data_IF_742174241213
#
_entry.id   IF_742174241213
#
_cell.length_a   1.000
_cell.length_b   1.000
_cell.length_c   1.000
_cell.angle_alpha   90.00
_cell.angle_beta   90.00
_cell.angle_gamma   90.00
#
_symmetry.space_group_name_H-M   'P 1'
#
loop_
_entity.id
_entity.type
_entity.pdbx_description
1 polymer ?
#
# COMPACT_ATOMS: atom_id res chain seq x y z
N UNK A 1 27.04 13.85 1.16
CA UNK A 1 26.44 13.69 2.47
C UNK A 1 24.52 13.05 0.96
N UNK A 2 23.93 12.30 1.14
CA UNK A 2 24.01 11.11 1.36
C UNK A 2 23.41 10.00 0.64
N UNK A 3 24.29 8.75 0.09
CA UNK A 3 24.45 7.98 -0.94
C UNK A 3 23.08 7.01 -0.16
N UNK A 4 22.17 6.64 -1.09
CA UNK A 4 21.34 5.48 -0.59
C UNK A 4 20.66 5.20 -2.07
N UNK A 5 21.79 4.00 -2.75
CA UNK A 5 21.84 2.71 -2.93
C UNK A 5 20.17 1.96 -4.12
N UNK A 6 21.06 1.82 -5.61
CA UNK A 6 20.71 1.12 -6.53
C UNK A 6 20.33 -0.32 -6.07
N UNK A 7 19.22 -0.19 -6.73
CA UNK A 7 18.56 -1.49 -6.88
C UNK A 7 17.32 -1.26 -7.57
N UNK A 8 17.49 -1.77 -8.96
CA UNK A 8 16.57 -2.03 -9.82
C UNK A 8 16.09 -3.42 -9.34
N UNK A 9 14.78 -3.95 -8.71
CA UNK A 9 14.11 -4.89 -8.83
C UNK A 9 12.56 -4.73 -8.92
N UNK A 10 11.78 -5.21 -9.85
CA UNK A 10 10.24 -5.27 -10.11
C UNK A 10 9.85 -6.08 -8.64
N UNK A 11 9.86 -5.19 -7.34
CA UNK A 11 9.82 -5.37 -6.22
C UNK A 11 8.00 -5.52 -6.00
N UNK A 12 7.04 -6.21 -6.08
CA UNK A 12 5.96 -6.15 -5.84
C UNK A 12 5.53 -6.50 -4.53
N UNK A 13 4.81 -5.38 -3.85
CA UNK A 13 4.04 -5.03 -2.79
C UNK A 13 2.44 -5.97 -2.98
N UNK A 14 2.44 -7.62 -2.21
CA UNK A 14 0.95 -7.63 -2.19
C UNK A 14 0.42 -6.74 -0.97
N UNK A 15 -0.58 -5.90 -1.22
CA UNK A 15 -1.63 -5.29 -0.04
C UNK A 15 -2.70 -6.07 0.23
N UNK A 16 -3.14 -6.27 1.36
CA UNK A 16 -4.04 -6.94 1.63
C UNK A 16 -5.02 -6.01 2.30
N UNK A 17 -6.38 -5.41 2.31
CA UNK A 17 -7.09 -4.79 3.38
C UNK A 17 -7.40 -5.55 4.36
N UNK A 18 -7.31 -5.60 5.72
CA UNK A 18 -7.60 -6.32 6.44
C UNK A 18 -8.72 -5.40 7.75
N UNK A 19 -9.05 -4.44 7.39
CA UNK A 19 -9.71 -3.75 8.30
C UNK A 19 -11.28 -3.15 7.44
N UNK A 20 -12.06 -3.45 8.32
CA UNK A 20 -13.51 -1.83 7.24
C UNK A 20 -12.79 -0.71 7.03
N UNK A 21 -13.60 0.00 5.69
CA UNK A 21 -13.43 1.01 5.43
C UNK A 21 -14.50 2.35 6.08
N UNK A 22 -15.45 1.66 6.61
CA UNK A 22 -16.79 2.25 7.38
C UNK A 22 -15.84 3.31 8.36
N UNK A 23 -16.66 4.44 8.37
CA UNK A 23 -15.96 5.85 9.68
C UNK A 23 -15.04 5.97 9.53
N UNK A 24 -13.93 6.01 8.17
CA UNK A 24 -12.80 6.41 7.96
C UNK A 24 -12.69 7.53 7.66
N UNK A 25 -11.77 8.45 7.77
CA UNK A 25 -11.62 9.50 7.06
C UNK A 25 -11.62 9.66 5.40
N UNK A 26 -12.21 10.42 4.79
CA UNK A 26 -12.17 10.64 3.37
C UNK A 26 -10.71 10.06 2.65
N UNK A 27 -9.74 11.30 3.45
CA UNK A 27 -8.63 10.86 2.46
C UNK A 27 -7.95 9.38 2.63
N UNK A 28 -8.07 8.93 4.13
CA UNK A 28 -7.84 7.47 3.84
C UNK A 28 -8.72 6.40 2.66
N UNK A 29 -9.76 6.73 2.78
CA UNK A 29 -10.63 5.84 1.38
C UNK A 29 -9.92 6.15 0.09
N UNK A 30 -9.81 7.74 -0.03
CA UNK A 30 -9.07 7.67 -1.15
C UNK A 30 -7.60 7.07 -1.88
N UNK A 31 -7.25 6.77 -0.63
CA UNK A 31 -5.77 5.75 -1.15
C UNK A 31 -6.33 4.70 -1.38
N UNK A 32 -6.84 4.40 -0.55
CA UNK A 32 -7.60 2.86 -0.94
C UNK A 32 -8.00 2.73 -1.93
N UNK A 33 -9.27 3.41 -2.24
CA UNK A 33 -9.30 3.71 -3.23
C UNK A 33 -8.39 3.59 -4.77
N UNK A 34 -7.73 3.97 -4.29
CA UNK A 34 -6.15 4.41 -5.59
C UNK A 34 -5.32 3.37 -6.05
N UNK A 35 -5.38 2.62 -4.62
CA UNK A 35 -4.59 1.44 -4.56
C UNK A 35 -5.40 0.35 -4.96
N UNK A 36 -6.53 0.61 -5.48
CA UNK A 36 -7.95 -0.93 -5.86
C UNK A 36 -8.11 -1.36 -5.15
N UNK A 37 -8.42 -1.02 -3.64
CA UNK A 37 -8.94 -2.08 -2.84
C UNK A 37 -10.45 -1.70 -2.41
N UNK A 38 -11.32 -2.77 -2.48
CA UNK A 38 -12.93 -2.50 -2.48
C UNK A 38 -13.00 -3.67 -1.77
N UNK A 39 -12.56 -4.52 -1.21
CA UNK A 39 -13.71 -5.41 -0.44
C UNK A 39 -12.44 -6.03 0.75
N UNK A 40 -12.94 -5.99 1.94
CA UNK A 40 -11.81 -6.47 3.05
C UNK A 40 -11.18 -8.13 2.73
N UNK A 41 -9.81 -8.54 3.31
CA UNK A 41 -9.40 -9.81 2.53
C UNK A 41 -9.13 -9.80 0.92
N UNK A 42 -8.93 -8.93 0.39
CA UNK A 42 -8.80 -8.20 -1.14
C UNK A 42 -7.01 -8.11 -0.87
N UNK A 43 -6.39 -8.85 -2.19
CA UNK A 43 -5.05 -8.82 -2.18
C UNK A 43 -5.20 -7.87 -3.39
N UNK A 44 -3.93 -7.21 -3.74
CA UNK A 44 -3.13 -6.29 -4.32
C UNK A 44 -1.88 -6.40 -4.31
N UNK A 45 -1.83 -6.34 -6.42
CA UNK A 45 -0.11 -6.18 -6.33
C UNK A 45 0.19 -4.64 -6.97
N UNK A 46 1.02 -4.01 -6.35
CA UNK A 46 1.69 -2.75 -6.25
C UNK A 46 3.18 -2.78 -6.24
N UNK A 47 3.35 -1.94 -7.26
CA UNK A 47 4.78 -1.79 -7.06
C UNK A 47 5.67 -1.32 -6.56
N UNK A 48 6.49 -1.23 -5.82
CA UNK A 48 7.30 -0.67 -4.95
C UNK A 48 7.78 0.42 -5.88
N UNK A 49 7.11 1.65 -5.36
CA UNK A 49 7.30 3.18 -5.58
C UNK A 49 7.81 3.93 -4.00
N UNK A 50 8.06 5.17 -4.27
CA UNK A 50 8.10 5.78 -2.99
C UNK A 50 6.64 6.34 -2.61
N UNK A 51 6.18 6.98 -4.24
CA UNK A 51 4.61 7.39 -3.85
C UNK A 51 3.53 6.38 -3.12
N UNK A 52 3.94 4.99 -3.68
CA UNK A 52 3.01 3.80 -3.46
C UNK A 52 2.90 3.95 -1.93
N UNK A 53 4.20 3.74 -1.60
CA UNK A 53 4.74 3.49 -0.15
C UNK A 53 4.10 4.22 0.76
N UNK A 54 3.82 5.65 0.21
CA UNK A 54 3.33 6.99 1.03
C UNK A 54 1.63 7.05 1.24
N UNK A 55 1.17 6.75 0.22
CA UNK A 55 0.11 5.85 0.15
C UNK A 55 -0.31 4.86 1.03
N UNK A 56 0.39 4.04 1.16
CA UNK A 56 0.65 2.91 2.35
C UNK A 56 0.88 3.16 3.45
N UNK A 57 1.93 4.10 4.01
CA UNK A 57 2.25 4.74 4.82
C UNK A 57 0.97 5.37 5.79
N UNK A 58 0.03 6.09 5.14
CA UNK A 58 -1.22 6.55 5.69
C UNK A 58 -1.95 6.16 6.13
N UNK A 59 -2.08 4.48 5.26
CA UNK A 59 -3.25 3.85 5.88
C UNK A 59 -2.62 2.59 6.37
N UNK A 60 -1.80 2.47 6.98
CA UNK A 60 -0.91 1.31 7.39
C UNK A 60 -1.58 0.13 8.23
N UNK A 61 -2.47 1.33 9.09
CA UNK A 61 -3.10 0.49 10.24
C UNK A 61 -4.25 -0.62 9.59
N UNK A 62 -4.05 -0.33 8.82
CA UNK A 62 -5.66 -1.11 7.86
C UNK A 62 -5.17 -2.04 6.80
N UNK A 63 -4.20 -2.04 6.31
CA UNK A 63 -3.63 -2.86 5.55
C UNK A 63 -2.38 -3.84 5.89
N UNK A 64 -2.27 -5.33 5.48
CA UNK A 64 -1.08 -5.69 5.68
C UNK A 64 -0.54 -5.81 4.26
N UNK A 65 0.97 -5.65 4.28
CA UNK A 65 2.03 -5.15 3.30
C UNK A 65 2.78 -6.61 3.49
N UNK A 66 2.92 -7.54 2.55
CA UNK A 66 4.08 -8.45 1.88
C UNK A 66 4.56 -8.26 1.16
N UNK A 67 5.84 -8.90 1.15
CA UNK A 67 7.03 -8.21 -0.17
C UNK A 67 7.49 -9.12 -0.93
N UNK A 68 6.49 -9.74 -2.01
CA UNK A 68 6.86 -10.72 -2.79
C UNK A 68 8.00 -10.89 -3.10
N UNK A 69 8.89 -11.22 -3.08
CA UNK A 69 10.44 -11.40 -3.27
C UNK A 69 10.48 -11.80 -4.79
#
# INVERSE_FOLDING_TARGET
MANNKTATAKNTLAVTLVKSLAKRLPNHLENVKGLGLKRIHQTVHVQDTPENRGMINRIHYMVKVEQVK
#
